data_IF_446627387577
#
_entry.id   IF_446627387577
#
_cell.length_a   1.000
_cell.length_b   1.000
_cell.length_c   1.000
_cell.angle_alpha   90.00
_cell.angle_beta   90.00
_cell.angle_gamma   90.00
#
_symmetry.space_group_name_H-M   'P 1'
#
loop_
_entity.id
_entity.type
_entity.pdbx_description
1 polymer ?
#
# COMPACT_ATOMS: atom_id res chain seq x y z
N UNK A 1 -27.82 -95.95 39.70
CA UNK A 1 -28.50 -94.50 39.59
C UNK A 1 -27.48 -94.21 38.76
N UNK A 2 -27.95 -94.24 37.10
CA UNK A 2 -26.91 -93.85 36.14
C UNK A 2 -27.61 -92.42 35.41
N UNK A 3 -26.92 -91.56 35.41
CA UNK A 3 -27.51 -90.03 35.28
C UNK A 3 -26.41 -89.84 33.78
N UNK A 4 -27.83 -89.76 32.53
CA UNK A 4 -27.38 -89.55 31.30
C UNK A 4 -26.80 -88.06 31.15
N UNK A 5 -26.15 -87.91 30.65
CA UNK A 5 -25.80 -86.77 29.94
C UNK A 5 -25.79 -86.38 28.44
N UNK A 6 -26.79 -85.60 28.42
CA UNK A 6 -26.80 -85.45 27.00
C UNK A 6 -25.84 -84.50 26.30
N UNK A 7 -25.09 -84.03 25.29
CA UNK A 7 -24.71 -83.00 24.36
C UNK A 7 -25.43 -82.71 23.71
N UNK A 8 -25.68 -81.28 23.41
CA UNK A 8 -26.62 -80.28 22.44
C UNK A 8 -25.53 -79.78 21.87
N UNK A 9 -25.14 -80.14 20.74
CA UNK A 9 -23.79 -79.51 19.61
C UNK A 9 -25.25 -78.31 18.91
N UNK A 10 -24.15 -77.66 19.55
CA UNK A 10 -25.05 -76.17 19.05
C UNK A 10 -23.82 -75.66 17.61
N UNK A 11 -24.97 -75.92 16.34
CA UNK A 11 -23.95 -75.54 14.84
C UNK A 11 -23.85 -74.06 15.02
N UNK A 12 -22.88 -73.49 15.04
CA UNK A 12 -22.59 -72.38 14.87
C UNK A 12 -22.12 -72.06 13.17
N UNK A 13 -23.31 -71.56 12.80
CA UNK A 13 -23.71 -71.12 10.99
C UNK A 13 -23.22 -69.81 11.18
N UNK A 14 -21.64 -69.83 10.04
CA UNK A 14 -21.44 -68.33 10.36
C UNK A 14 -22.20 -67.54 8.88
N UNK A 15 -23.02 -67.00 9.29
CA UNK A 15 -23.78 -65.85 8.10
C UNK A 15 -22.41 -64.46 8.03
N UNK A 16 -21.47 -64.80 6.99
CA UNK A 16 -20.90 -63.93 5.90
C UNK A 16 -22.03 -63.09 5.57
N UNK A 17 -21.77 -62.35 6.38
CA UNK A 17 -22.89 -61.00 5.20
C UNK A 17 -21.62 -60.47 4.01
N UNK A 18 -22.23 -60.92 3.25
CA UNK A 18 -20.92 -60.20 1.94
C UNK A 18 -21.76 -58.44 2.34
N UNK A 19 -20.88 -58.00 2.55
CA UNK A 19 -20.98 -56.20 2.15
C UNK A 19 -21.32 -56.01 1.18
N UNK A 20 -22.17 -55.88 0.69
CA UNK A 20 -21.99 -55.19 -0.51
C UNK A 20 -21.47 -53.89 -0.87
N UNK A 21 -20.49 -53.83 -1.09
CA UNK A 21 -19.45 -52.35 -1.58
C UNK A 21 -20.87 -51.57 -2.10
N UNK A 22 -21.26 -50.46 -2.17
CA UNK A 22 -21.56 -49.59 -2.55
C UNK A 22 -21.35 -49.30 -3.70
N UNK A 23 -21.88 -49.47 -5.34
CA UNK A 23 -21.23 -48.98 -6.32
C UNK A 23 -20.85 -47.36 -6.24
N UNK A 24 -19.77 -46.86 -6.01
CA UNK A 24 -19.62 -45.37 -5.50
C UNK A 24 -20.16 -44.56 -7.37
N UNK A 25 -20.57 -44.06 -6.82
CA UNK A 25 -21.07 -43.00 -7.96
C UNK A 25 -20.03 -42.46 -8.47
N UNK A 26 -19.83 -42.33 -10.15
CA UNK A 26 -18.37 -41.72 -10.63
C UNK A 26 -19.26 -40.35 -11.85
N UNK A 27 -18.00 -39.51 -12.08
CA UNK A 27 -18.67 -38.96 -12.54
C UNK A 27 -19.01 -39.01 -14.67
N UNK A 28 -19.59 -38.68 -14.71
CA UNK A 28 -20.03 -38.88 -16.56
C UNK A 28 -18.86 -39.07 -17.42
N UNK A 29 -18.14 -39.59 -18.51
CA UNK A 29 -17.32 -39.71 -19.40
C UNK A 29 -17.87 -38.62 -20.08
N UNK A 30 -16.75 -37.74 -20.56
CA UNK A 30 -16.64 -36.27 -21.12
C UNK A 30 -17.33 -35.02 -20.08
N UNK A 31 -16.88 -35.11 -19.07
CA UNK A 31 -16.55 -33.81 -18.38
C UNK A 31 -15.17 -33.29 -17.65
N UNK A 32 -14.95 -32.15 -17.99
CA UNK A 32 -13.64 -31.77 -16.96
C UNK A 32 -14.27 -30.13 -16.44
N UNK A 33 -13.38 -30.40 -15.30
CA UNK A 33 -13.17 -28.91 -14.09
C UNK A 33 -12.33 -28.00 -14.85
N UNK A 34 -12.48 -27.35 -15.43
CA UNK A 34 -11.00 -26.34 -16.43
C UNK A 34 -10.58 -27.60 -17.23
N UNK A 35 -9.49 -27.53 -16.92
CA UNK A 35 -8.05 -28.21 -17.81
C UNK A 35 -7.84 -29.79 -16.85
N UNK A 36 -8.71 -29.75 -15.77
CA UNK A 36 -8.95 -31.35 -15.46
C UNK A 36 -9.41 -32.24 -15.65
N UNK A 37 -9.10 -33.49 -16.57
CA UNK A 37 -10.04 -34.64 -16.61
C UNK A 37 -11.21 -35.47 -16.18
N UNK A 38 -11.92 -35.42 -15.45
CA UNK A 38 -12.60 -35.58 -14.19
C UNK A 38 -13.51 -37.08 -14.46
N UNK A 39 -14.24 -37.17 -15.80
CA UNK A 39 -14.95 -38.29 -16.17
C UNK A 39 -14.17 -39.58 -16.03
N UNK A 40 -15.39 -40.79 -15.29
CA UNK A 40 -14.82 -41.69 -14.50
C UNK A 40 -14.66 -41.63 -13.40
N UNK A 41 -13.92 -40.66 -12.71
CA UNK A 41 -13.83 -40.89 -11.40
C UNK A 41 -14.83 -40.38 -10.28
N UNK A 42 -14.28 -40.94 -9.17
CA UNK A 42 -15.24 -40.79 -7.78
C UNK A 42 -15.11 -39.40 -7.31
N UNK A 43 -16.02 -39.00 -6.53
CA UNK A 43 -15.98 -37.86 -6.01
C UNK A 43 -14.39 -37.28 -5.15
N UNK A 44 -13.99 -38.57 -4.49
CA UNK A 44 -12.47 -38.30 -3.69
C UNK A 44 -11.10 -37.65 -5.15
N UNK A 45 -11.52 -38.50 -5.70
CA UNK A 45 -10.49 -38.85 -6.73
C UNK A 45 -10.77 -37.77 -7.83
N UNK A 46 -11.81 -36.87 -8.24
CA UNK A 46 -11.94 -35.85 -8.17
C UNK A 46 -11.15 -34.38 -7.86
N UNK A 47 -11.75 -34.83 -7.08
CA UNK A 47 -11.35 -33.25 -5.63
C UNK A 47 -10.06 -33.42 -5.55
N UNK A 48 -9.21 -34.32 -5.54
CA UNK A 48 -7.65 -34.69 -5.32
C UNK A 48 -7.21 -34.46 -7.01
N UNK A 49 -7.73 -34.92 -7.47
CA UNK A 49 -7.02 -33.98 -9.42
C UNK A 49 -7.44 -32.70 -9.42
N UNK A 50 -8.82 -32.51 -8.60
CA UNK A 50 -8.04 -30.57 -8.89
C UNK A 50 -7.57 -30.26 -7.80
N UNK A 51 -7.29 -30.05 -6.84
CA UNK A 51 -6.21 -29.81 -5.74
C UNK A 51 -5.01 -30.22 -6.43
N UNK A 52 -4.80 -31.08 -7.34
CA UNK A 52 -3.31 -31.40 -7.56
C UNK A 52 -3.20 -30.21 -8.69
N UNK A 53 -3.91 -30.03 -9.04
CA UNK A 53 -3.85 -29.55 -10.40
C UNK A 53 -3.58 -27.77 -10.06
N UNK A 54 -4.20 -27.48 -9.36
CA UNK A 54 -4.18 -25.81 -8.49
C UNK A 54 -2.82 -25.56 -7.63
N UNK A 55 -2.16 -26.96 -7.26
CA UNK A 55 -1.49 -27.01 -6.08
C UNK A 55 -0.02 -26.87 -7.18
N UNK A 56 -0.29 -27.21 -8.62
CA UNK A 56 0.66 -27.37 -9.54
C UNK A 56 1.07 -25.54 -10.41
N UNK A 57 -0.11 -25.52 -9.86
CA UNK A 57 -0.38 -23.73 -10.63
C UNK A 57 0.39 -22.84 -9.39
N UNK A 58 0.88 -22.69 -8.23
CA UNK A 58 1.35 -22.26 -7.37
C UNK A 58 2.49 -21.36 -7.71
N UNK A 59 3.68 -21.35 -8.52
CA UNK A 59 4.48 -20.61 -8.40
C UNK A 59 4.35 -20.00 -10.18
N UNK A 60 2.38 -20.22 -10.82
CA UNK A 60 2.46 -19.59 -11.38
C UNK A 60 2.68 -17.68 -11.60
N UNK A 61 2.90 -16.53 -12.27
CA UNK A 61 3.49 -15.30 -11.92
C UNK A 61 2.49 -14.85 -12.87
N UNK A 62 1.66 -13.65 -11.89
CA UNK A 62 0.67 -12.65 -12.47
C UNK A 62 1.65 -11.15 -12.82
N UNK A 63 0.99 -10.55 -14.00
CA UNK A 63 2.11 -9.36 -13.88
C UNK A 63 0.57 -8.55 -13.60
N UNK A 64 0.53 -8.13 -12.45
CA UNK A 64 -0.23 -6.72 -12.04
C UNK A 64 0.20 -5.53 -12.18
N UNK A 65 -0.63 -4.45 -13.59
CA UNK A 65 -0.50 -3.37 -13.96
C UNK A 65 -1.27 -2.37 -13.33
N UNK A 66 -0.03 -1.07 -12.57
CA UNK A 66 -0.62 -0.04 -12.32
C UNK A 66 -0.87 0.92 -13.62
N UNK A 67 -0.94 2.21 -12.76
CA UNK A 67 -0.91 3.45 -13.99
C UNK A 67 0.87 3.70 -14.50
N UNK A 68 1.71 3.68 -13.16
CA UNK A 68 3.25 3.77 -13.67
C UNK A 68 4.31 2.90 -13.54
N UNK A 69 3.31 1.63 -13.58
CA UNK A 69 4.34 0.39 -13.70
C UNK A 69 3.62 -0.86 -13.36
N UNK A 70 4.42 -2.10 -12.71
CA UNK A 70 3.89 -3.42 -12.74
C UNK A 70 4.90 -4.04 -11.44
N UNK A 71 4.02 -4.97 -11.22
CA UNK A 71 3.93 -6.16 -10.42
C UNK A 71 4.29 -7.45 -10.22
N UNK A 72 4.55 -8.31 -9.92
CA UNK A 72 4.48 -9.44 -9.95
C UNK A 72 4.31 -10.20 -8.63
N UNK A 73 3.40 -10.78 -8.78
CA UNK A 73 3.08 -11.92 -7.49
C UNK A 73 2.50 -13.28 -8.00
N UNK A 74 3.27 -14.40 -7.86
CA UNK A 74 2.88 -15.94 -7.66
C UNK A 74 1.33 -16.11 -7.41
N UNK A 75 0.89 -17.12 -7.71
CA UNK A 75 -0.90 -17.49 -7.35
C UNK A 75 -0.33 -17.86 -5.86
N UNK A 76 0.58 -18.58 -5.33
CA UNK A 76 1.14 -18.59 -3.85
C UNK A 76 0.62 -17.34 -3.02
N UNK A 77 1.22 -16.13 -3.62
CA UNK A 77 1.59 -14.84 -2.97
C UNK A 77 -0.06 -14.64 -2.74
N UNK A 78 -0.96 -15.07 -3.75
CA UNK A 78 -1.89 -14.47 -4.02
C UNK A 78 -3.20 -15.17 -2.97
N UNK A 79 -2.89 -16.57 -2.56
CA UNK A 79 -3.08 -17.52 -1.88
C UNK A 79 -4.50 -18.15 -3.01
N UNK A 80 -4.20 -18.80 -4.01
CA UNK A 80 -5.16 -19.19 -5.08
C UNK A 80 -5.84 -20.41 -4.47
N UNK A 81 -7.09 -20.62 -4.72
CA UNK A 81 -7.42 -21.54 -4.33
C UNK A 81 -8.72 -22.09 -4.88
N UNK A 82 -8.93 -23.60 -5.26
CA UNK A 82 -10.10 -24.27 -6.09
C UNK A 82 -11.11 -24.45 -4.75
N UNK A 83 -12.78 -24.26 -5.25
CA UNK A 83 -13.91 -24.82 -4.35
C UNK A 83 -13.78 -26.06 -5.29
N UNK A 84 -12.79 -26.95 -4.94
CA UNK A 84 -12.94 -28.22 -5.37
C UNK A 84 -14.27 -29.05 -5.43
N UNK A 85 -14.68 -28.96 -4.32
CA UNK A 85 -16.14 -30.04 -3.26
C UNK A 85 -17.15 -29.26 -4.34
N UNK A 86 -17.30 -27.64 -4.69
CA UNK A 86 -18.81 -27.44 -5.57
C UNK A 86 -18.46 -27.68 -6.73
N UNK A 87 -17.19 -27.74 -7.44
CA UNK A 87 -17.12 -28.15 -8.27
C UNK A 87 -17.06 -29.45 -8.95
N UNK A 88 -16.68 -30.20 -7.91
CA UNK A 88 -17.08 -31.65 -8.33
C UNK A 88 -18.25 -32.57 -8.08
N UNK A 89 -19.28 -31.77 -7.09
CA UNK A 89 -20.70 -32.01 -7.02
C UNK A 89 -21.50 -31.21 -8.42
N UNK A 90 -20.95 -30.43 -9.11
CA UNK A 90 -21.98 -29.80 -10.30
C UNK A 90 -21.29 -30.75 -11.38
N UNK A 91 -20.13 -31.57 -11.21
CA UNK A 91 -19.65 -32.56 -12.15
C UNK A 91 -20.59 -33.83 -11.86
N UNK A 92 -20.82 -33.86 -10.83
CA UNK A 92 -21.74 -35.76 -10.56
C UNK A 92 -23.12 -35.18 -10.88
N UNK A 93 -23.24 -33.69 -11.04
CA UNK A 93 -24.84 -33.98 -10.76
C UNK A 93 -25.29 -34.24 -12.91
N UNK A 94 -24.12 -33.94 -13.43
CA UNK A 94 -23.93 -33.96 -15.04
C UNK A 94 -24.99 -35.13 -15.60
N UNK A 95 -25.96 -35.47 -15.99
CA UNK A 95 -26.78 -36.21 -16.28
C UNK A 95 -27.15 -36.98 -15.26
N UNK A 96 -27.40 -36.87 -14.37
CA UNK A 96 -28.22 -37.46 -13.18
C UNK A 96 -29.56 -35.80 -12.77
N UNK A 97 -29.41 -35.09 -13.25
CA UNK A 97 -30.72 -34.33 -13.20
C UNK A 97 -31.70 -34.42 -14.08
N UNK A 98 -32.67 -33.64 -13.61
CA UNK A 98 -34.08 -33.12 -14.51
C UNK A 98 -34.64 -34.73 -14.71
N UNK A 99 -35.40 -34.37 -16.15
CA UNK A 99 -35.79 -35.28 -16.85
C UNK A 99 -35.66 -36.22 -17.28
N UNK A 100 -36.12 -37.32 -17.88
CA UNK A 100 -35.47 -38.85 -18.39
C UNK A 100 -34.85 -38.24 -19.98
N UNK A 101 -35.68 -37.55 -20.10
CA UNK A 101 -35.41 -37.26 -21.93
C UNK A 101 -34.20 -36.10 -21.38
N UNK A 102 -34.46 -35.18 -20.90
CA UNK A 102 -33.23 -34.36 -20.80
C UNK A 102 -31.74 -35.07 -20.42
N UNK A 103 -31.44 -36.49 -19.26
CA UNK A 103 -30.83 -37.09 -18.75
C UNK A 103 -29.94 -37.64 -20.04
N UNK A 104 -30.82 -38.38 -20.62
CA UNK A 104 -30.77 -39.22 -22.22
C UNK A 104 -29.69 -38.31 -22.97
N UNK A 105 -30.41 -37.11 -23.34
CA UNK A 105 -29.58 -35.96 -24.49
C UNK A 105 -28.22 -35.85 -23.73
N UNK A 106 -28.47 -34.89 -23.03
CA UNK A 106 -26.73 -34.56 -22.02
C UNK A 106 -26.30 -35.95 -22.25
N UNK A 107 -26.19 -37.21 -21.67
CA UNK A 107 -25.79 -38.15 -22.13
C UNK A 107 -25.17 -38.58 -23.72
N UNK A 108 -25.57 -38.12 -24.50
CA UNK A 108 -25.69 -38.23 -26.08
C UNK A 108 -24.62 -36.82 -26.54
N UNK A 109 -24.78 -35.61 -26.05
CA UNK A 109 -23.69 -34.62 -25.88
C UNK A 109 -22.51 -34.55 -25.57
N UNK A 110 -22.04 -35.37 -23.83
CA UNK A 110 -21.21 -35.67 -23.74
C UNK A 110 -20.55 -36.75 -24.63
N UNK A 111 -20.39 -37.82 -25.45
CA UNK A 111 -20.34 -38.20 -26.09
C UNK A 111 -19.58 -37.92 -27.49
N UNK A 112 -20.29 -36.75 -27.43
CA UNK A 112 -20.14 -35.97 -29.11
C UNK A 112 -18.65 -34.55 -29.09
N UNK A 113 -19.07 -33.67 -27.52
CA UNK A 113 -18.15 -32.96 -26.99
C UNK A 113 -17.84 -33.31 -25.18
N UNK A 114 -16.86 -32.40 -25.09
CA UNK A 114 -17.02 -32.80 -23.86
C UNK A 114 -17.32 -31.08 -23.09
N UNK A 115 -18.19 -31.05 -22.04
CA UNK A 115 -18.06 -30.37 -21.15
C UNK A 115 -17.46 -29.92 -20.34
N UNK A 116 -16.99 -28.54 -20.40
CA UNK A 116 -15.72 -28.44 -19.10
C UNK A 116 -16.65 -27.16 -18.47
N UNK A 117 -16.90 -27.73 -16.77
CA UNK A 117 -16.88 -26.79 -15.70
C UNK A 117 -16.01 -25.60 -15.16
N UNK A 118 -16.69 -25.04 -14.34
CA UNK A 118 -15.70 -24.16 -13.67
C UNK A 118 -15.04 -24.93 -12.65
N UNK A 119 -13.68 -24.41 -12.49
CA UNK A 119 -13.28 -24.39 -11.14
C UNK A 119 -13.51 -23.64 -9.76
N UNK A 120 -14.21 -23.03 -9.82
CA UNK A 120 -14.08 -22.11 -9.17
C UNK A 120 -13.04 -21.13 -8.25
N UNK A 121 -12.39 -20.88 -8.88
CA UNK A 121 -10.97 -20.17 -8.26
C UNK A 121 -11.48 -19.22 -7.55
N UNK A 122 -10.28 -18.70 -6.99
CA UNK A 122 -10.86 -17.32 -5.85
C UNK A 122 -9.22 -17.30 -4.91
N UNK A 123 -9.06 -16.04 -4.65
CA UNK A 123 -7.70 -15.34 -3.84
C UNK A 123 -8.62 -14.99 -2.59
N UNK A 124 -7.31 -15.25 -1.79
CA UNK A 124 -6.78 -14.75 -0.71
C UNK A 124 -7.28 -13.19 -0.74
N UNK A 125 -8.58 -12.75 -0.75
CA UNK A 125 -8.34 -11.21 -0.71
C UNK A 125 -7.52 -10.48 0.46
N UNK A 126 -7.77 -11.03 1.58
CA UNK A 126 -6.56 -10.15 2.44
C UNK A 126 -5.26 -10.55 1.91
N UNK A 127 -4.52 -11.34 1.99
CA UNK A 127 -2.95 -11.72 1.38
C UNK A 127 -2.68 -10.51 0.05
N UNK A 128 -3.92 -10.67 -0.69
CA UNK A 128 -3.68 -10.11 -2.02
C UNK A 128 -3.66 -8.75 -1.72
N UNK A 129 -4.50 -8.07 -0.98
CA UNK A 129 -4.96 -6.61 -0.71
C UNK A 129 -3.20 -6.06 0.17
N UNK A 130 -2.52 -7.06 0.49
CA UNK A 130 -1.62 -6.73 1.44
C UNK A 130 -0.41 -6.32 0.50
N UNK A 131 -0.58 -7.47 -0.15
CA UNK A 131 0.47 -7.68 -1.23
C UNK A 131 0.46 -6.36 -2.54
N UNK A 132 -0.94 -5.77 -2.52
CA UNK A 132 -0.71 -4.94 -3.51
C UNK A 132 -0.27 -3.29 -2.78
N UNK A 133 -0.87 -3.53 -1.76
CA UNK A 133 -0.75 -2.36 -0.73
C UNK A 133 0.98 -1.71 -0.57
N UNK A 134 1.72 -3.06 -0.31
CA UNK A 134 3.25 -3.02 -0.28
C UNK A 134 3.56 -2.41 -1.67
N UNK A 135 3.63 -2.21 -2.22
CA UNK A 135 3.63 -1.66 -3.83
C UNK A 135 2.90 -0.15 -4.61
N UNK A 136 1.94 -0.30 -3.39
CA UNK A 136 1.10 0.85 -4.13
C UNK A 136 1.76 2.11 -4.31
N UNK A 137 2.86 3.10 -3.84
CA UNK A 137 3.56 4.01 -4.19
C UNK A 137 3.99 3.58 -5.72
N UNK A 138 4.40 2.47 -5.78
CA UNK A 138 5.36 2.35 -7.14
C UNK A 138 4.15 2.14 -8.52
N UNK A 139 3.63 2.23 -8.47
CA UNK A 139 2.01 2.05 -9.09
C UNK A 139 1.05 3.18 -9.48
N UNK A 140 1.91 4.11 -8.01
CA UNK A 140 0.80 5.36 -8.28
C UNK A 140 1.56 6.25 -8.73
N UNK A 141 0.66 7.63 -9.49
CA UNK A 141 1.02 8.98 -9.59
C UNK A 141 0.58 9.92 -8.63
N UNK A 142 1.62 10.36 -7.61
CA UNK A 142 1.59 11.33 -6.71
C UNK A 142 0.69 12.45 -7.38
N UNK A 143 -0.78 12.93 -6.05
CA UNK A 143 -0.81 14.06 -6.84
C UNK A 143 -0.42 15.52 -6.26
N UNK A 144 0.30 16.72 -6.52
CA UNK A 144 0.97 17.53 -6.59
C UNK A 144 -0.53 18.59 -5.93
N UNK A 145 -0.06 19.00 -4.84
CA UNK A 145 -1.41 19.69 -3.90
C UNK A 145 -1.46 21.23 -4.96
N UNK A 146 -2.47 21.82 -4.63
CA UNK A 146 -2.36 23.20 -4.74
C UNK A 146 -1.80 24.48 -4.52
N UNK A 147 -1.45 25.07 -4.28
CA UNK A 147 -0.41 25.74 -3.56
C UNK A 147 -0.77 27.65 -4.00
N UNK A 148 0.20 28.12 -2.93
CA UNK A 148 0.16 29.61 -3.52
C UNK A 148 1.50 30.41 -3.33
N UNK A 149 1.82 30.91 -4.63
CA UNK A 149 2.93 32.22 -4.71
C UNK A 149 2.94 33.46 -4.82
N UNK A 150 3.63 33.91 -4.22
CA UNK A 150 3.40 35.50 -3.51
C UNK A 150 4.31 36.70 -4.52
N UNK A 151 3.35 37.27 -5.70
CA UNK A 151 3.52 37.70 -6.70
C UNK A 151 3.51 39.05 -6.28
N UNK A 152 4.29 40.51 -7.06
CA UNK A 152 4.24 41.55 -6.16
C UNK A 152 3.58 41.77 -4.82
N UNK A 153 3.46 41.30 -3.72
CA UNK A 153 2.97 41.23 -2.45
C UNK A 153 1.52 40.57 -2.01
N UNK A 154 1.25 40.52 -3.26
CA UNK A 154 -0.12 39.38 -3.15
C UNK A 154 0.05 37.35 -3.75
N UNK A 155 -1.03 36.90 -3.10
CA UNK A 155 -0.80 35.69 -3.22
C UNK A 155 -1.47 35.38 -4.34
N UNK A 156 -0.89 34.71 -5.39
CA UNK A 156 -1.88 33.93 -6.71
C UNK A 156 -1.51 32.23 -6.45
N UNK A 157 -2.89 31.90 -6.73
CA UNK A 157 -3.23 30.87 -7.00
C UNK A 157 -2.31 29.74 -8.07
N UNK A 158 -1.80 28.47 -7.19
CA UNK A 158 -1.11 27.80 -8.18
C UNK A 158 -1.64 26.45 -7.98
N UNK A 159 -2.48 26.13 -9.59
CA UNK A 159 -2.99 25.05 -9.72
C UNK A 159 -2.48 23.45 -9.28
N UNK A 160 -2.30 22.72 -8.55
CA UNK A 160 -1.80 21.40 -8.48
C UNK A 160 -2.34 20.68 -9.59
N UNK A 161 -1.83 19.12 -9.59
CA UNK A 161 -2.07 18.13 -10.55
C UNK A 161 -2.83 16.69 -9.82
N UNK A 162 -3.85 16.29 -10.69
CA UNK A 162 -4.20 15.18 -10.14
C UNK A 162 -2.93 14.13 -10.01
N UNK A 163 -3.41 13.26 -9.06
CA UNK A 163 -2.69 12.17 -9.17
C UNK A 163 -3.44 10.95 -9.47
N UNK A 164 -3.21 9.77 -9.26
CA UNK A 164 -3.64 8.43 -9.68
C UNK A 164 -3.35 7.49 -8.75
N UNK A 165 -4.34 6.63 -7.63
CA UNK A 165 -3.47 5.67 -7.00
C UNK A 165 -4.38 4.82 -6.97
N UNK A 166 -3.86 3.34 -6.65
CA UNK A 166 -4.47 1.97 -6.66
C UNK A 166 -5.65 1.70 -5.87
N UNK A 167 -6.55 1.10 -6.27
CA UNK A 167 -7.96 1.01 -5.59
C UNK A 167 -7.82 -0.17 -5.62
N UNK A 168 -7.11 -0.48 -4.40
CA UNK A 168 -6.73 -2.07 -3.41
C UNK A 168 -7.76 -3.21 -3.26
N UNK A 169 -8.95 -2.47 -2.99
CA UNK A 169 -9.97 -3.06 -2.55
C UNK A 169 -10.68 -3.64 -4.04
N UNK A 170 -10.91 -2.89 -4.79
CA UNK A 170 -11.31 -3.41 -6.35
C UNK A 170 -10.69 -3.49 -7.41
N UNK A 171 -9.19 -3.51 -6.77
CA UNK A 171 -8.52 -4.11 -7.75
C UNK A 171 -8.42 -6.06 -7.19
N UNK A 172 -8.57 -5.88 -5.64
CA UNK A 172 -8.86 -7.88 -5.61
C UNK A 172 -9.95 -8.58 -5.99
N UNK A 173 -10.80 -7.32 -6.08
CA UNK A 173 -12.15 -7.83 -6.82
C UNK A 173 -12.00 -8.20 -7.93
N UNK A 174 -11.09 -7.02 -9.07
CA UNK A 174 -10.81 -7.36 -10.54
C UNK A 174 -10.27 -8.88 -10.65
N UNK A 175 -9.30 -9.12 -9.82
CA UNK A 175 -8.20 -10.23 -9.60
C UNK A 175 -9.15 -11.54 -9.20
N UNK A 176 -9.80 -11.34 -8.64
CA UNK A 176 -10.81 -12.48 -7.90
C UNK A 176 -11.61 -12.57 -9.38
N UNK A 177 -12.39 -11.97 -10.20
CA UNK A 177 -12.85 -12.12 -10.92
C UNK A 177 -12.41 -12.79 -12.03
N UNK A 178 -10.98 -12.10 -12.59
CA UNK A 178 -10.83 -12.88 -13.71
C UNK A 178 -10.38 -13.87 -13.26
N UNK A 179 -9.89 -14.57 -12.35
CA UNK A 179 -9.61 -15.76 -12.12
C UNK A 179 -10.75 -17.01 -12.27
N UNK A 180 -12.20 -16.29 -11.51
CA UNK A 180 -13.27 -16.86 -11.54
C UNK A 180 -13.63 -16.91 -13.04
N UNK A 181 -14.04 -16.05 -13.69
CA UNK A 181 -14.56 -16.72 -15.46
C UNK A 181 -13.42 -17.25 -16.30
N UNK A 182 -13.00 -17.95 -15.37
CA UNK A 182 -12.14 -19.60 -16.19
C UNK A 182 -10.80 -19.36 -16.68
N UNK A 183 -9.96 -18.57 -15.74
CA UNK A 183 -8.64 -18.93 -16.31
C UNK A 183 -8.09 -19.80 -16.48
N UNK A 184 -7.47 -20.34 -17.56
CA UNK A 184 -6.80 -21.24 -18.45
C UNK A 184 -5.19 -21.21 -18.23
N UNK A 185 -4.60 -20.56 -17.18
CA UNK A 185 -3.15 -20.23 -17.47
C UNK A 185 -2.60 -19.50 -18.49
N UNK A 186 -3.39 -19.50 -19.54
CA UNK A 186 -2.69 -18.44 -20.78
C UNK A 186 -2.69 -17.11 -20.59
N UNK A 187 -3.20 -16.45 -19.80
CA UNK A 187 -3.31 -14.95 -19.47
C UNK A 187 -3.01 -14.89 -18.50
N UNK A 188 -2.00 -14.30 -18.08
CA UNK A 188 -1.41 -13.57 -16.33
C UNK A 188 -1.05 -12.15 -16.25
N UNK A 189 -1.74 -11.45 -17.03
CA UNK A 189 -1.49 -10.07 -17.43
C UNK A 189 -2.99 -9.74 -16.60
N UNK A 190 -3.12 -8.57 -15.70
CA UNK A 190 -4.39 -8.17 -15.11
C UNK A 190 -3.83 -6.53 -14.74
N UNK A 191 -4.85 -5.86 -15.33
CA UNK A 191 -4.79 -4.43 -15.14
C UNK A 191 -5.74 -4.07 -13.63
N UNK A 192 -5.21 -3.01 -12.74
CA UNK A 192 -5.40 -2.79 -11.47
C UNK A 192 -6.43 -1.74 -11.91
N UNK A 193 -7.61 -1.78 -10.54
CA UNK A 193 -8.15 -0.84 -10.50
C UNK A 193 -7.63 0.52 -10.41
N UNK A 194 -7.92 1.57 -10.82
CA UNK A 194 -7.29 3.08 -10.04
C UNK A 194 -8.19 4.03 -10.04
N UNK A 195 -8.11 5.09 -8.83
CA UNK A 195 -8.48 5.94 -8.89
C UNK A 195 -7.74 7.52 -8.14
N UNK A 196 -8.61 8.71 -9.41
CA UNK A 196 -8.16 9.85 -9.23
C UNK A 196 -7.69 10.38 -7.68
N UNK A 197 -6.67 11.11 -7.27
CA UNK A 197 -6.36 11.76 -6.35
C UNK A 197 -6.48 13.10 -6.42
N UNK A 198 -8.02 14.20 -5.97
CA UNK A 198 -7.87 15.19 -6.04
C UNK A 198 -6.38 16.24 -5.56
N UNK A 199 -5.67 17.17 -6.01
CA UNK A 199 -5.14 17.99 -5.56
C UNK A 199 -6.13 18.80 -3.75
N UNK A 200 -4.78 18.92 -2.95
CA UNK A 200 -5.52 19.78 -1.79
C UNK A 200 -5.33 20.67 -1.55
N UNK A 201 -6.38 21.63 -1.37
CA UNK A 201 -6.17 23.23 -0.81
C UNK A 201 -7.03 23.48 -2.02
N UNK A 202 -8.94 23.60 -1.78
CA UNK A 202 -9.30 24.88 -3.37
C UNK A 202 -8.93 25.83 -2.73
N UNK A 203 -9.12 26.48 -3.96
CA UNK A 203 -8.87 28.05 -4.47
C UNK A 203 -9.78 28.92 -3.13
N UNK A 204 -10.75 28.21 -2.45
CA UNK A 204 -11.56 28.96 -1.60
C UNK A 204 -11.17 28.99 -0.80
N UNK A 205 -10.45 27.85 -0.04
CA UNK A 205 -9.64 27.63 1.32
C UNK A 205 -8.47 28.58 1.22
N UNK A 206 -7.55 28.15 -0.03
CA UNK A 206 -6.33 29.11 0.00
C UNK A 206 -6.65 30.45 -0.12
N UNK A 207 -7.83 31.11 -0.02
CA UNK A 207 -7.70 32.36 0.31
C UNK A 207 -7.94 33.12 1.40
N UNK A 208 -7.99 32.18 2.03
CA UNK A 208 -8.84 32.72 3.81
C UNK A 208 -7.40 32.89 4.02
N UNK A 209 -6.10 32.42 3.09
CA UNK A 209 -4.71 33.06 3.82
C UNK A 209 -3.90 34.31 3.71
N UNK A 210 -4.47 35.53 4.45
CA UNK A 210 -4.67 36.77 3.99
C UNK A 210 -3.40 37.71 5.38
N UNK A 211 -3.30 37.06 6.43
CA UNK A 211 -3.06 37.99 7.53
C UNK A 211 -1.46 37.39 7.67
N UNK A 212 -0.52 38.10 8.26
CA UNK A 212 0.69 37.99 8.70
C UNK A 212 0.52 37.44 9.91
N UNK A 213 0.46 36.79 10.48
CA UNK A 213 0.66 36.18 11.83
C UNK A 213 2.13 35.90 12.85
N UNK A 214 3.07 35.65 11.90
CA UNK A 214 4.73 35.54 12.57
C UNK A 214 5.48 35.86 12.00
N UNK A 215 6.33 36.27 12.24
CA UNK A 215 7.87 36.57 11.61
C UNK A 215 9.06 37.13 12.36
N UNK A 216 9.93 36.43 11.64
CA UNK A 216 11.73 36.37 12.29
C UNK A 216 12.42 36.42 11.24
N UNK A 217 13.60 36.78 11.67
CA UNK A 217 14.56 36.99 10.54
C UNK A 217 15.86 37.15 11.50
N UNK A 218 16.65 36.58 10.50
CA UNK A 218 18.37 36.17 11.15
C UNK A 218 19.30 36.23 10.49
N UNK A 219 20.53 36.89 10.52
CA UNK A 219 21.50 37.13 9.78
C UNK A 219 22.47 36.43 9.95
N UNK A 220 23.03 35.92 8.40
CA UNK A 220 24.23 34.70 8.26
C UNK A 220 25.66 35.29 7.17
N UNK A 221 25.33 36.71 7.61
CA UNK A 221 26.68 37.62 6.64
C UNK A 221 28.02 36.76 6.95
N UNK A 222 28.34 36.26 7.98
CA UNK A 222 29.70 35.83 8.50
C UNK A 222 29.96 33.94 7.94
N UNK A 223 28.77 33.67 7.29
CA UNK A 223 28.54 32.33 6.95
C UNK A 223 30.24 32.18 5.87
N UNK A 224 30.71 30.88 5.50
CA UNK A 224 31.79 30.35 4.19
C UNK A 224 30.54 30.39 3.39
N UNK A 225 31.23 30.09 2.08
CA UNK A 225 30.29 30.03 1.07
C UNK A 225 29.05 28.74 1.18
N UNK A 226 29.35 27.35 1.40
CA UNK A 226 29.47 26.38 1.72
C UNK A 226 27.88 25.87 2.62
N UNK A 227 28.11 27.18 3.54
CA UNK A 227 27.36 27.26 4.52
C UNK A 227 26.13 28.38 4.19
N UNK A 228 26.27 29.07 3.40
CA UNK A 228 25.58 30.44 2.82
C UNK A 228 24.68 29.13 2.07
N UNK A 229 24.91 28.54 1.31
CA UNK A 229 24.40 27.80 0.07
C UNK A 229 23.50 26.61 0.83
N UNK A 230 24.10 25.92 1.85
CA UNK A 230 22.92 25.01 2.59
C UNK A 230 22.03 25.99 3.41
N UNK A 231 21.96 26.98 4.38
CA UNK A 231 21.17 28.54 4.57
C UNK A 231 19.91 28.48 3.60
N UNK A 232 20.21 28.32 2.03
CA UNK A 232 19.45 28.84 1.20
C UNK A 232 18.75 27.96 0.76
N UNK A 233 19.14 26.68 0.23
CA UNK A 233 18.97 25.21 -0.17
C UNK A 233 17.64 24.76 1.20
N UNK A 234 18.22 24.99 2.70
CA UNK A 234 17.26 24.67 3.59
C UNK A 234 15.98 25.60 3.89
N UNK A 235 16.06 26.74 3.64
CA UNK A 235 14.96 27.62 3.75
C UNK A 235 14.20 27.58 2.11
N UNK A 236 14.80 27.49 0.82
CA UNK A 236 13.90 27.19 -0.62
C UNK A 236 12.71 25.78 -0.02
N UNK A 237 13.55 24.96 0.63
CA UNK A 237 13.16 23.21 0.82
C UNK A 237 11.54 23.36 1.89
N UNK A 238 11.40 25.02 2.61
CA UNK A 238 10.51 24.91 3.74
C UNK A 238 9.74 25.81 3.19
N UNK A 239 9.93 26.65 1.95
CA UNK A 239 9.29 27.85 1.21
C UNK A 239 8.03 27.49 0.96
N UNK A 240 6.90 27.61 0.45
CA UNK A 240 5.73 27.52 -0.21
C UNK A 240 4.84 26.47 0.65
N UNK A 241 5.15 25.64 1.79
CA UNK A 241 4.79 25.02 3.04
C UNK A 241 3.37 25.34 3.64
N UNK A 242 2.22 24.70 3.30
CA UNK A 242 0.73 25.41 3.52
C UNK A 242 0.88 23.74 4.45
N UNK A 243 0.09 24.21 5.74
CA UNK A 243 -0.33 23.28 6.79
C UNK A 243 -1.40 23.54 7.36
N UNK A 244 -1.95 22.83 6.76
CA UNK A 244 -3.74 22.60 7.07
C UNK A 244 -3.96 22.20 8.52
N UNK A 245 -5.20 22.71 9.26
CA UNK A 245 -5.81 22.51 10.62
C UNK A 245 -5.88 21.51 11.34
N UNK A 246 -4.71 21.22 12.09
CA UNK A 246 -4.08 19.68 12.93
C UNK A 246 -2.96 19.28 12.12
N UNK A 247 -2.57 18.98 11.53
CA UNK A 247 -1.30 18.63 10.48
C UNK A 247 -0.18 19.17 11.42
N UNK A 248 0.94 18.23 11.47
CA UNK A 248 2.30 18.92 11.97
C UNK A 248 3.42 18.72 11.23
N UNK A 249 4.07 19.99 11.09
CA UNK A 249 4.93 20.29 10.38
C UNK A 249 6.71 19.39 10.88
N UNK A 250 7.39 18.63 10.44
CA UNK A 250 8.88 18.12 10.55
C UNK A 250 9.77 18.84 9.71
N UNK A 251 10.89 19.58 10.19
CA UNK A 251 11.92 20.54 9.96
C UNK A 251 12.38 19.02 9.28
N UNK A 252 12.99 18.13 10.04
CA UNK A 252 13.97 17.19 9.52
C UNK A 252 13.75 16.50 8.37
N UNK A 253 12.21 15.67 8.21
CA UNK A 253 11.90 15.13 6.83
C UNK A 253 12.10 16.34 5.64
N UNK A 254 12.14 17.20 6.10
CA UNK A 254 11.63 18.56 5.13
C UNK A 254 12.48 18.83 4.26
N UNK A 255 13.95 19.03 5.00
CA UNK A 255 15.25 19.59 4.66
C UNK A 255 15.83 18.06 4.02
N UNK A 256 16.02 17.30 4.73
CA UNK A 256 16.64 16.13 4.64
C UNK A 256 16.53 15.35 3.23
N UNK A 257 17.11 14.22 2.42
CA UNK A 257 18.87 13.74 3.18
C UNK A 257 20.03 14.96 2.67
N UNK A 258 20.42 14.75 4.00
CA UNK A 258 21.69 16.22 3.54
C UNK A 258 23.16 15.83 2.83
N UNK A 259 22.57 15.78 1.48
CA UNK A 259 23.36 15.45 0.19
C UNK A 259 23.70 16.09 -0.71
N UNK A 260 25.03 16.25 -1.41
CA UNK A 260 25.33 16.87 -2.47
C UNK A 260 24.53 16.90 -3.51
N UNK A 261 23.45 15.88 -3.81
CA UNK A 261 22.59 15.85 -4.93
C UNK A 261 21.42 16.59 -4.57
N UNK A 262 21.22 16.70 -3.15
CA UNK A 262 19.70 17.56 -2.53
C UNK A 262 20.47 18.88 -2.65
N UNK A 263 21.57 19.68 -3.30
CA UNK A 263 21.85 20.82 -3.28
C UNK A 263 23.22 21.19 -1.81
N UNK A 264 23.18 20.13 -1.02
CA UNK A 264 23.77 20.64 0.48
C UNK A 264 25.56 20.67 -0.24
N UNK A 265 26.14 21.51 0.91
CA UNK A 265 27.61 21.42 0.78
C UNK A 265 28.37 21.50 2.15
N UNK A 266 29.57 20.73 1.92
CA UNK A 266 30.29 20.76 3.62
C UNK A 266 30.65 22.03 3.71
N UNK A 267 30.32 22.39 5.30
CA UNK A 267 30.45 23.48 5.90
C UNK A 267 30.36 22.75 7.45
N UNK A 268 31.26 23.70 8.33
CA UNK A 268 31.34 23.93 9.86
C UNK A 268 29.88 23.24 10.23
N UNK A 269 29.79 22.58 11.03
CA UNK A 269 28.86 22.03 12.14
C UNK A 269 28.99 22.06 13.41
N UNK A 270 28.33 21.88 14.47
CA UNK A 270 28.58 21.63 15.76
C UNK A 270 28.10 20.04 16.14
N UNK A 271 29.13 19.23 16.42
CA UNK A 271 28.82 18.05 16.79
C UNK A 271 29.88 17.49 18.25
N UNK A 272 28.87 17.22 18.94
CA UNK A 272 30.35 16.57 20.50
C UNK A 272 31.30 18.22 20.89
N UNK A 273 30.44 18.88 20.59
CA UNK A 273 31.17 20.54 21.50
C UNK A 273 32.14 20.83 20.89
N UNK A 274 32.73 20.30 19.03
CA UNK A 274 33.72 20.92 18.24
C UNK A 274 32.82 20.98 16.77
N UNK A 275 33.59 21.75 16.30
CA UNK A 275 33.34 22.18 14.69
C UNK A 275 33.91 21.08 13.65
N UNK A 276 33.22 20.35 13.05
CA UNK A 276 33.35 19.41 12.12
C UNK A 276 32.79 19.77 10.79
N UNK A 277 33.20 19.08 10.12
CA UNK A 277 32.87 19.78 8.53
C UNK A 277 31.69 18.72 7.91
N UNK A 278 30.49 19.43 8.28
CA UNK A 278 29.65 17.91 7.21
C UNK A 278 28.63 18.67 6.70
N UNK A 279 27.47 17.73 5.87
CA UNK A 279 26.96 18.10 4.66
C UNK A 279 25.34 18.58 5.48
N UNK A 280 25.06 19.76 4.96
CA UNK A 280 23.76 20.75 5.95
C UNK A 280 24.13 21.50 6.82
N UNK A 281 25.27 21.51 7.20
CA UNK A 281 26.23 22.48 8.16
C UNK A 281 25.60 24.31 7.91
N UNK A 282 24.62 24.39 8.95
CA UNK A 282 23.97 25.92 8.95
C UNK A 282 22.14 25.79 8.80
N UNK A 283 22.11 24.56 9.18
CA UNK A 283 20.54 24.17 8.89
C UNK A 283 20.00 24.70 10.22
N UNK A 284 20.55 24.20 11.27
CA UNK A 284 20.16 24.51 12.76
C UNK A 284 19.86 26.17 12.63
N UNK A 285 20.29 27.53 11.88
CA UNK A 285 19.93 28.33 12.10
C UNK A 285 18.45 28.65 11.05
N UNK A 286 18.78 27.65 10.31
CA UNK A 286 17.36 27.60 9.17
C UNK A 286 15.69 27.11 10.15
N UNK A 287 16.21 26.47 11.24
CA UNK A 287 15.29 25.95 12.32
C UNK A 287 15.46 27.32 13.20
N UNK A 288 16.03 27.46 13.70
CA UNK A 288 16.26 28.81 14.86
C UNK A 288 15.01 29.74 14.51
N UNK A 289 15.25 30.24 13.50
CA UNK A 289 14.66 31.63 12.42
C UNK A 289 13.17 30.78 11.91
N UNK A 290 12.51 29.67 11.77
CA UNK A 290 11.51 29.10 11.67
C UNK A 290 10.85 28.48 13.09
N UNK A 291 11.19 28.76 13.93
CA UNK A 291 10.93 28.47 15.19
C UNK A 291 10.36 29.72 15.74
N UNK A 292 11.21 30.69 15.80
CA UNK A 292 11.18 32.24 16.14
C UNK A 292 9.88 32.94 15.35
N UNK A 293 9.79 32.25 13.81
CA UNK A 293 8.19 33.08 13.41
C UNK A 293 7.19 31.74 14.09
N UNK A 294 7.13 30.90 13.78
CA UNK A 294 6.38 30.05 14.33
C UNK A 294 5.62 30.48 15.92
N UNK A 295 6.60 30.55 16.61
CA UNK A 295 6.20 30.75 18.01
C UNK A 295 5.47 32.38 18.29
N UNK A 296 5.84 33.36 16.96
CA UNK A 296 5.20 34.59 16.73
C UNK A 296 3.52 34.13 16.23
N UNK A 297 3.37 33.31 15.56
CA UNK A 297 2.30 33.08 14.99
C UNK A 297 1.60 31.83 16.16
N UNK A 298 2.09 31.72 17.37
CA UNK A 298 1.11 30.91 18.54
C UNK A 298 1.01 29.70 17.91
N UNK A 299 1.36 29.26 16.92
CA UNK A 299 1.29 27.39 16.25
C UNK A 299 2.12 27.00 17.86
N UNK A 300 1.35 25.87 17.77
CA UNK A 300 1.72 24.39 18.77
C UNK A 300 3.15 23.77 18.17
N UNK A 301 4.01 24.19 19.40
CA UNK A 301 5.34 23.72 18.99
C UNK A 301 5.30 22.08 19.74
N UNK A 302 5.79 21.07 19.29
CA UNK A 302 5.49 19.72 19.63
C UNK A 302 6.95 18.70 19.52
N UNK A 303 7.80 19.37 18.75
CA UNK A 303 9.25 19.29 19.70
C UNK A 303 10.15 20.27 19.07
N UNK A 304 11.06 20.85 20.11
CA UNK A 304 12.19 21.55 19.90
C UNK A 304 13.21 21.48 20.70
N UNK A 305 14.35 20.88 20.51
CA UNK A 305 15.77 21.54 21.02
C UNK A 305 16.42 22.33 21.00
N UNK A 306 17.56 22.85 22.26
CA UNK A 306 18.15 23.80 22.20
C UNK A 306 19.71 22.97 21.88
N UNK A 307 20.55 23.93 21.49
CA UNK A 307 21.97 24.06 21.32
C UNK A 307 22.59 23.42 22.47
N UNK A 308 23.67 22.46 22.18
CA UNK A 308 24.56 22.43 23.67
C UNK A 308 25.37 23.66 23.57
N UNK A 309 25.59 24.47 22.62
CA UNK A 309 26.71 26.03 22.88
C UNK A 309 25.66 26.83 22.33
N UNK A 310 25.94 28.06 22.70
CA UNK A 310 25.63 29.58 22.77
C UNK A 310 25.95 29.64 21.17
N UNK A 311 24.58 29.77 20.54
CA UNK A 311 24.67 30.35 19.39
C UNK A 311 24.66 32.14 19.01
N UNK A 312 25.19 32.83 18.12
CA UNK A 312 25.17 34.20 18.36
C UNK A 312 24.30 34.64 17.40
N UNK A 313 23.54 34.03 16.19
CA UNK A 313 22.46 34.61 15.75
C UNK A 313 20.77 35.02 16.14
N UNK A 314 20.92 34.47 17.65
CA UNK A 314 19.58 34.77 18.41
C UNK A 314 19.87 34.76 19.75
N UNK A 315 18.79 35.15 20.10
CA UNK A 315 18.92 35.56 21.74
C UNK A 315 18.99 33.91 22.78
N UNK A 316 19.99 33.84 23.86
CA UNK A 316 19.68 32.87 24.43
C UNK A 316 18.39 32.13 25.07
N UNK A 317 17.84 30.88 24.47
CA UNK A 317 16.94 30.18 24.66
C UNK A 317 16.01 30.26 23.48
N UNK A 318 16.43 31.05 22.69
CA UNK A 318 15.44 31.28 21.49
C UNK A 318 15.67 30.33 20.03
N UNK A 319 17.02 29.51 20.93
CA UNK A 319 17.21 28.33 19.43
C UNK A 319 16.54 27.11 19.20
N UNK A 320 16.68 26.43 18.22
CA UNK A 320 16.43 25.52 17.40
C UNK A 320 17.21 24.69 17.05
N UNK A 321 17.61 23.26 17.50
CA UNK A 321 18.88 22.61 17.18
C UNK A 321 18.21 21.34 16.35
N UNK A 322 18.54 20.93 15.34
CA UNK A 322 18.44 19.48 14.79
C UNK A 322 19.84 18.81 14.73
N UNK A 323 19.46 17.79 14.80
CA UNK A 323 20.71 16.81 14.98
C UNK A 323 20.48 15.22 14.79
N UNK A 324 21.11 14.83 13.87
CA UNK A 324 20.22 13.16 13.27
C UNK A 324 18.89 12.59 13.68
N UNK A 325 18.55 11.73 13.97
CA UNK A 325 17.24 11.40 14.18
C UNK A 325 16.91 11.75 15.85
N UNK A 326 17.24 12.50 16.43
CA UNK A 326 16.74 12.73 17.93
C UNK A 326 16.46 13.81 18.32
N UNK A 327 17.27 14.93 17.54
CA UNK A 327 16.98 16.73 17.63
C UNK A 327 16.22 17.63 15.97
N UNK A 328 15.03 17.73 16.63
CA UNK A 328 14.47 18.23 15.25
C UNK A 328 13.09 19.30 16.22
N UNK A 329 13.00 19.89 15.14
CA UNK A 329 12.16 21.13 15.04
C UNK A 329 10.45 20.51 14.49
N UNK A 330 9.43 20.02 15.70
CA UNK A 330 7.99 19.62 14.88
C UNK A 330 7.35 21.10 15.33
N UNK A 331 5.83 21.54 14.89
CA UNK A 331 5.12 22.14 15.20
C UNK A 331 3.61 22.05 14.32
N UNK A 332 2.67 21.98 15.02
CA UNK A 332 1.47 21.60 14.55
C UNK A 332 0.78 23.05 14.20
N UNK A 333 -0.40 23.09 13.15
CA UNK A 333 -1.20 24.14 13.44
C UNK A 333 -2.44 23.72 14.03
N UNK A 334 -2.66 24.72 15.13
CA UNK A 334 -3.69 24.60 15.91
C UNK A 334 -4.84 25.38 15.65
N UNK A 335 -4.35 26.09 14.57
CA UNK A 335 -6.11 27.10 14.42
C UNK A 335 -6.78 26.34 13.53
N UNK A 336 -7.65 27.19 13.12
CA UNK A 336 -8.87 26.64 12.37
C UNK A 336 -8.91 26.84 10.83
N UNK A 337 -8.04 27.67 10.58
CA UNK A 337 -7.33 28.08 9.05
C UNK A 337 -6.09 27.68 8.79
N UNK A 338 -5.64 26.54 7.37
CA UNK A 338 -4.84 27.18 6.72
C UNK A 338 -3.89 27.82 6.96
N UNK A 339 -2.74 27.81 7.30
CA UNK A 339 -1.26 28.99 6.98
C UNK A 339 -0.05 28.48 5.95
N UNK A 340 0.53 29.49 5.55
CA UNK A 340 1.22 29.20 4.78
C UNK A 340 2.70 29.88 5.03
N UNK A 341 3.41 28.56 5.26
CA UNK A 341 4.98 29.12 5.78
C UNK A 341 5.77 29.72 4.36
N UNK A 342 6.19 30.99 4.60
CA UNK A 342 6.86 31.72 3.39
C UNK A 342 8.29 31.77 4.13
N UNK A 343 9.42 31.44 3.20
CA UNK A 343 10.73 31.48 3.49
C UNK A 343 11.87 32.01 2.46
N UNK A 344 12.24 33.53 2.93
CA UNK A 344 13.43 34.10 1.72
C UNK A 344 14.72 34.14 2.97
N UNK A 345 15.40 34.49 1.43
CA UNK A 345 16.79 34.93 1.88
C UNK A 345 16.87 36.08 0.55
N UNK A 346 17.65 37.07 1.65
CA UNK A 346 18.44 38.60 1.00
C UNK A 346 19.74 38.51 0.16
N UNK A 347 19.77 39.32 -0.36
CA UNK A 347 21.14 39.21 -1.04
C UNK A 347 22.36 39.40 0.14
N UNK A 348 21.81 40.55 1.25
CA UNK A 348 22.82 41.07 2.69
C UNK A 348 22.57 39.76 3.50
N UNK A 349 22.46 38.55 2.72
CA UNK A 349 22.35 37.08 3.68
C UNK A 349 21.69 37.08 5.05
N UNK A 350 20.36 37.64 4.90
CA UNK A 350 19.47 37.22 6.02
C UNK A 350 18.11 36.36 5.36
N UNK A 351 17.95 35.42 6.36
CA UNK A 351 17.25 34.06 6.49
C UNK A 351 15.39 34.95 6.74
N UNK A 352 14.25 35.07 6.49
CA UNK A 352 12.95 35.24 7.22
C UNK A 352 12.48 34.17 6.88
N UNK A 353 11.07 33.98 7.95
CA UNK A 353 10.02 33.27 7.49
C UNK A 353 8.84 33.77 8.16
N UNK A 354 8.12 33.84 7.27
CA UNK A 354 6.48 34.55 7.69
C UNK A 354 5.96 33.10 7.46
N UNK A 355 4.63 33.53 8.90
CA UNK A 355 3.53 32.93 8.78
C UNK A 355 2.26 34.04 8.30
#
# INVERSE_FOLDING_TARGET
>A
MAAAVLFCVLGLGSHTQAVMAAEETTIENGISIGNVNVGGMTENQAISAVEEYVDGLMDTTFTLKGETGSIQMTAEDMGVTADADTAVQEALAVGHAGSLINRYKTLQDLKKKTLVLDMHLSVNKQATAEKIYESADDLAVGAVDNGLKRVNGKFEFVKGKEGVEVDVVNSVYAINDFLAQGWDGSNNEIDLVTKTVEPRGDEKELAEITDLIGSYTTNFASSSAGRAKNVITGVSKVDGTILYPGEEFDLAKTVSPFTQENGYELAGAYQNGTVVESFGGGICQVATTLYNAVIRAELEITMRFNHSMLVHYVEPSMDAAIAGNYKDLKFKNNLDAPVYIEGYTTSDKHITFTI
#
